data_IF_244351230714
#
_entry.id   IF_244351230714
#
_cell.length_a   1.000
_cell.length_b   1.000
_cell.length_c   1.000
_cell.angle_alpha   90.00
_cell.angle_beta   90.00
_cell.angle_gamma   90.00
#
_symmetry.space_group_name_H-M   'P 1'
#
loop_
_entity.id
_entity.type
_entity.pdbx_description
1 polymer ?
#
# COMPACT_ATOMS: atom_id res chain seq x y z
N UNK A 1 38.31 19.46 -10.51
CA UNK A 1 38.08 18.36 -9.27
C UNK A 1 36.88 18.00 -9.89
N UNK A 2 36.60 16.55 -10.76
CA UNK A 2 35.47 16.35 -10.89
C UNK A 2 35.63 15.18 -9.86
N UNK A 3 33.94 15.53 -9.25
CA UNK A 3 33.00 14.30 -8.69
C UNK A 3 32.15 13.52 -9.53
N UNK A 4 32.90 12.42 -10.20
CA UNK A 4 31.98 11.31 -10.84
C UNK A 4 31.23 10.37 -10.00
N UNK A 5 30.36 10.46 -9.45
CA UNK A 5 29.70 9.32 -8.64
C UNK A 5 29.82 7.88 -8.92
N UNK A 6 30.73 7.19 -8.16
CA UNK A 6 31.35 5.47 -8.95
C UNK A 6 29.88 4.60 -9.40
N UNK A 7 28.76 5.05 -9.07
CA UNK A 7 27.33 3.79 -9.02
C UNK A 7 27.22 4.24 -10.93
N UNK A 8 27.62 4.43 -11.85
CA UNK A 8 27.13 4.41 -13.13
C UNK A 8 27.96 3.72 -13.88
N UNK A 9 29.17 2.91 -13.43
CA UNK A 9 30.31 1.88 -14.21
C UNK A 9 29.12 0.44 -13.82
N UNK A 10 27.84 0.15 -13.17
CA UNK A 10 27.78 -1.51 -12.53
C UNK A 10 26.27 -1.86 -13.32
N UNK A 11 25.78 -0.63 -14.49
CA UNK A 11 24.91 -0.66 -14.90
C UNK A 11 25.09 -1.37 -16.80
N UNK A 12 25.85 -1.38 -17.09
CA UNK A 12 26.75 -1.70 -17.95
C UNK A 12 27.16 -2.93 -18.80
N UNK A 13 27.65 -3.79 -18.04
CA UNK A 13 28.39 -5.14 -18.08
C UNK A 13 27.38 -6.03 -18.04
N UNK A 14 26.20 -6.09 -17.08
CA UNK A 14 25.87 -7.32 -16.80
C UNK A 14 24.82 -7.79 -17.92
N UNK A 15 24.37 -7.48 -19.40
CA UNK A 15 23.69 -7.25 -20.46
C UNK A 15 24.57 -7.94 -21.47
N UNK A 16 25.55 -8.10 -21.48
CA UNK A 16 25.97 -8.50 -22.66
C UNK A 16 27.32 -9.83 -22.65
N UNK A 17 26.69 -10.91 -21.62
CA UNK A 17 27.90 -11.90 -21.60
C UNK A 17 26.13 -13.18 -20.98
N UNK A 18 25.05 -13.36 -22.37
CA UNK A 18 24.86 -14.97 -22.81
C UNK A 18 23.69 -14.50 -23.84
N UNK A 19 24.52 -14.62 -25.04
CA UNK A 19 23.86 -14.37 -25.91
C UNK A 19 24.59 -15.97 -26.69
N UNK A 20 23.73 -17.08 -26.35
CA UNK A 20 23.32 -18.24 -27.29
C UNK A 20 22.71 -19.72 -26.32
N UNK A 21 21.91 -19.55 -26.36
CA UNK A 21 20.51 -20.76 -25.98
C UNK A 21 19.15 -20.29 -26.73
N UNK A 22 19.04 -21.14 -27.76
CA UNK A 22 17.53 -21.13 -27.80
C UNK A 22 16.63 -20.39 -28.22
N UNK A 23 16.51 -19.07 -29.11
CA UNK A 23 15.31 -18.64 -29.65
C UNK A 23 13.74 -20.28 -29.74
N UNK A 24 13.45 -20.41 -28.82
CA UNK A 24 12.05 -20.91 -29.02
C UNK A 24 10.91 -19.89 -28.96
N UNK A 25 10.16 -20.34 -29.79
CA UNK A 25 9.35 -19.29 -30.43
C UNK A 25 8.20 -19.38 -29.23
N UNK A 26 8.26 -18.22 -28.25
CA UNK A 26 7.50 -17.95 -27.36
C UNK A 26 6.30 -17.87 -27.94
N UNK A 27 5.68 -19.38 -28.18
CA UNK A 27 4.00 -19.48 -28.24
C UNK A 27 3.75 -18.22 -27.26
N UNK A 28 2.26 -17.24 -27.27
CA UNK A 28 1.65 -16.54 -26.43
C UNK A 28 1.09 -17.20 -25.50
N UNK A 29 2.41 -17.35 -24.19
CA UNK A 29 1.85 -17.35 -23.12
C UNK A 29 1.40 -15.79 -22.70
N UNK A 30 0.01 -16.04 -22.38
CA UNK A 30 -0.41 -14.87 -22.28
C UNK A 30 -0.49 -14.84 -20.84
N UNK A 31 0.84 -13.79 -20.53
CA UNK A 31 0.74 -13.03 -19.18
C UNK A 31 -0.65 -13.79 -18.39
N UNK A 32 -0.87 -14.92 -17.45
CA UNK A 32 -2.39 -14.94 -16.72
C UNK A 32 -1.74 -13.78 -15.36
N UNK A 33 -1.84 -12.31 -15.50
CA UNK A 33 -2.15 -11.47 -14.91
C UNK A 33 -3.43 -11.53 -14.38
N UNK A 34 -3.95 -12.67 -14.04
CA UNK A 34 -4.44 -12.46 -13.12
C UNK A 34 -4.34 -11.78 -11.51
N UNK A 35 -4.77 -10.69 -11.50
CA UNK A 35 -4.31 -9.65 -10.51
C UNK A 35 -5.33 -10.03 -9.69
N UNK A 36 -4.31 -11.46 -8.42
CA UNK A 36 -5.53 -12.12 -7.03
C UNK A 36 -6.22 -10.99 -6.49
N UNK A 37 -7.33 -11.24 -6.57
CA UNK A 37 -8.46 -10.11 -6.14
C UNK A 37 -7.97 -10.86 -4.53
N UNK A 38 -7.98 -9.07 -3.52
CA UNK A 38 -7.02 -8.71 -2.25
C UNK A 38 -8.38 -8.51 -1.72
N UNK A 39 -8.46 -8.81 -0.24
CA UNK A 39 -9.40 -8.69 0.78
C UNK A 39 -8.36 -7.36 1.40
N UNK A 40 -8.72 -6.09 0.79
CA UNK A 40 -8.32 -4.51 1.07
C UNK A 40 -9.48 -4.13 2.42
N UNK A 41 -8.74 -3.73 3.52
CA UNK A 41 -9.46 -2.47 4.92
C UNK A 41 -9.11 -1.16 4.27
N UNK A 42 -10.35 -0.61 4.11
CA UNK A 42 -9.45 0.86 4.15
C UNK A 42 -10.22 1.76 5.05
N UNK A 43 -9.19 2.87 5.70
CA UNK A 43 -9.60 3.83 6.83
C UNK A 43 -9.35 4.94 6.93
N UNK A 44 -10.27 6.30 6.85
CA UNK A 44 -10.33 7.54 6.08
C UNK A 44 -10.92 7.11 4.82
N UNK A 45 -12.16 7.76 4.40
CA UNK A 45 -12.44 8.18 3.45
C UNK A 45 -12.57 9.36 2.93
N UNK A 46 -12.16 10.85 3.73
CA UNK A 46 -12.30 11.90 3.17
C UNK A 46 -11.71 11.86 2.03
N UNK A 47 -11.57 12.91 1.58
CA UNK A 47 -11.31 13.70 0.17
C UNK A 47 -10.24 12.88 -1.05
N UNK A 48 -9.30 12.28 0.04
CA UNK A 48 -8.48 11.54 -0.79
C UNK A 48 -8.61 10.07 -0.64
N UNK A 49 -8.96 9.52 0.51
CA UNK A 49 -9.01 8.17 0.92
C UNK A 49 -10.13 7.62 -0.38
N UNK A 50 -11.79 8.36 -0.46
CA UNK A 50 -12.85 8.08 -1.12
C UNK A 50 -12.35 7.43 -2.54
N UNK A 51 -11.83 7.86 -3.51
CA UNK A 51 -11.28 7.94 -4.17
C UNK A 51 -10.36 7.12 -4.49
N UNK A 52 -9.86 6.74 -3.88
CA UNK A 52 -8.37 5.78 -3.80
C UNK A 52 -9.26 4.47 -3.29
N UNK A 53 -9.70 4.59 -2.60
CA UNK A 53 -11.01 3.29 -2.21
C UNK A 53 -11.98 2.63 -3.38
N UNK A 54 -12.33 3.46 -4.25
CA UNK A 54 -12.96 3.40 -5.42
C UNK A 54 -11.90 2.85 -6.34
N UNK A 55 -10.83 3.13 -6.69
CA UNK A 55 -9.85 2.81 -7.71
C UNK A 55 -9.69 1.45 -7.27
N UNK A 56 -9.59 1.25 -5.90
CA UNK A 56 -8.98 -0.34 -5.76
C UNK A 56 -9.99 -1.35 -5.74
N UNK A 57 -11.66 -0.80 -5.63
CA UNK A 57 -12.67 -1.83 -6.00
C UNK A 57 -13.01 -1.58 -7.77
N UNK A 58 -12.12 -0.90 -8.74
CA UNK A 58 -12.57 -0.71 -9.68
C UNK A 58 -11.65 -1.56 -10.70
N UNK A 59 -10.36 -1.63 -9.74
CA UNK A 59 -9.16 -2.89 -10.14
C UNK A 59 -9.54 -4.25 -10.00
N UNK A 60 -11.08 -4.53 -8.75
CA UNK A 60 -11.31 -5.95 -9.39
C UNK A 60 -11.83 -6.61 -7.38
N UNK A 61 -10.88 -5.50 -6.48
CA UNK A 61 -10.82 -5.86 -5.03
C UNK A 61 -11.46 -5.55 -4.39
N UNK A 62 -11.93 -6.40 -3.04
CA UNK A 62 -12.96 -6.36 -2.07
C UNK A 62 -12.67 -5.61 -1.28
N UNK A 63 -13.31 -4.05 -1.34
CA UNK A 63 -12.74 -3.17 -0.30
C UNK A 63 -13.85 -3.04 0.73
N UNK A 64 -13.19 -3.33 2.10
CA UNK A 64 -14.02 -2.97 3.73
C UNK A 64 -13.66 -1.26 3.62
N UNK A 65 -14.87 -0.93 3.95
CA UNK A 65 -14.51 0.81 4.48
C UNK A 65 -15.34 1.54 5.66
N UNK A 66 -13.89 1.90 6.14
CA UNK A 66 -14.69 2.75 7.42
C UNK A 66 -14.55 4.43 7.75
N UNK A 67 -15.19 5.04 8.00
CA UNK A 67 -15.08 6.50 8.22
C UNK A 67 -15.54 7.25 9.44
N UNK A 68 -15.06 7.75 10.24
CA UNK A 68 -16.57 8.46 11.32
C UNK A 68 -17.18 9.45 11.21
N UNK A 69 -16.88 10.15 9.71
CA UNK A 69 -17.41 11.40 9.27
C UNK A 69 -18.43 10.97 7.54
N UNK A 70 -17.26 10.11 6.93
CA UNK A 70 -17.68 10.07 5.30
C UNK A 70 -18.54 9.01 5.25
N UNK A 71 -19.61 8.71 4.10
CA UNK A 71 -20.34 7.58 3.62
C UNK A 71 -18.87 6.99 2.54
N UNK A 72 -18.99 5.78 2.74
CA UNK A 72 -18.44 4.53 1.77
C UNK A 72 -19.10 5.07 0.30
N UNK A 73 -18.00 4.84 -0.42
CA UNK A 73 -17.92 5.69 -1.59
C UNK A 73 -18.76 4.40 -2.15
N UNK A 74 -19.11 4.25 -3.30
CA UNK A 74 -20.01 3.24 -4.38
C UNK A 74 -18.65 1.91 -4.64
N UNK A 75 -19.09 0.54 -4.51
CA UNK A 75 -18.22 -0.53 -4.55
C UNK A 75 -17.71 -0.70 -3.26
N UNK A 76 -17.58 0.13 -2.51
CA UNK A 76 -17.18 -0.22 -1.07
C UNK A 76 -17.79 -0.70 -0.05
N UNK A 77 -17.93 -1.58 0.40
CA UNK A 77 -18.79 -2.27 1.67
C UNK A 77 -18.14 -1.64 2.84
N UNK A 78 -19.24 -0.98 3.37
CA UNK A 78 -19.28 -0.22 4.71
C UNK A 78 -19.20 -1.15 6.08
N UNK A 79 -18.50 -0.96 6.68
CA UNK A 79 -18.26 -1.48 8.17
C UNK A 79 -18.45 -0.51 9.46
N UNK A 80 -18.72 -1.34 10.35
CA UNK A 80 -19.71 -0.46 11.76
C UNK A 80 -18.08 0.01 12.35
N UNK A 81 -17.11 -0.74 12.62
CA UNK A 81 -15.66 0.13 13.20
C UNK A 81 -14.41 -0.14 13.01
N UNK A 82 -13.39 0.47 13.41
CA UNK A 82 -12.02 0.09 12.86
C UNK A 82 -11.59 -1.48 12.36
N UNK A 83 -12.12 -2.43 13.63
CA UNK A 83 -11.90 -3.72 14.06
C UNK A 83 -12.39 -4.61 13.12
N UNK A 84 -13.62 -4.20 12.39
CA UNK A 84 -14.29 -5.04 11.07
C UNK A 84 -13.34 -4.75 9.94
N UNK A 85 -13.15 -3.30 9.94
CA UNK A 85 -12.13 -3.10 8.42
C UNK A 85 -10.77 -4.01 8.55
N UNK A 86 -10.28 -4.45 9.41
CA UNK A 86 -9.14 -5.57 9.42
C UNK A 86 -9.76 -7.08 9.24
N UNK A 87 -10.96 -7.45 9.73
CA UNK A 87 -10.99 -8.62 9.67
C UNK A 87 -10.99 -9.78 7.95
N UNK A 88 -9.95 -10.18 8.38
CA UNK A 88 -9.37 -11.19 6.94
C UNK A 88 -9.05 -10.24 6.13
N UNK A 89 -8.33 -9.08 5.99
CA UNK A 89 -8.12 -8.09 5.55
C UNK A 89 -6.38 -8.36 5.02
N UNK A 90 -6.02 -8.59 3.32
CA UNK A 90 -4.56 -9.18 2.99
C UNK A 90 -3.72 -7.56 3.39
N UNK A 91 -4.51 -6.39 3.48
CA UNK A 91 -3.58 -5.33 3.53
C UNK A 91 -4.81 -4.37 4.08
N UNK A 92 -4.36 -3.47 4.91
CA UNK A 92 -5.15 -2.47 5.17
C UNK A 92 -4.38 -1.13 5.53
N UNK A 93 -5.39 -0.14 4.57
CA UNK A 93 -4.75 1.27 4.02
C UNK A 93 -5.43 2.21 5.10
N UNK A 94 -5.01 3.43 5.79
CA UNK A 94 -5.08 4.18 6.44
C UNK A 94 -4.61 5.74 5.05
N UNK A 95 -5.93 6.66 5.81
CA UNK A 95 -5.56 7.97 5.12
C UNK A 95 -6.16 8.93 6.47
N UNK A 96 -5.74 9.33 6.98
CA UNK A 96 -5.89 9.86 7.65
C UNK A 96 -5.31 11.72 8.02
N UNK A 97 -5.97 12.39 9.09
CA UNK A 97 -5.77 13.63 9.27
C UNK A 97 -4.08 14.16 9.62
N UNK A 98 -3.38 13.26 10.79
CA UNK A 98 -2.57 13.17 11.64
C UNK A 98 -1.99 12.35 12.40
N UNK A 99 -0.45 12.24 12.75
CA UNK A 99 0.17 11.23 13.22
C UNK A 99 -1.04 11.11 14.11
N UNK A 100 -1.80 11.94 15.38
CA UNK A 100 -1.84 11.10 16.70
C UNK A 100 -3.30 10.60 15.67
N UNK A 101 -4.21 10.95 14.88
CA UNK A 101 -4.99 9.89 14.81
C UNK A 101 -4.48 8.54 14.67
N UNK A 102 -3.68 8.80 13.35
CA UNK A 102 -3.32 7.64 12.42
C UNK A 102 -2.68 6.85 13.55
N UNK A 103 -1.76 6.69 14.82
CA UNK A 103 -1.29 6.08 16.27
C UNK A 103 -2.76 5.72 16.74
N UNK A 104 -3.85 5.96 16.77
CA UNK A 104 -5.28 5.85 18.00
C UNK A 104 -5.41 4.58 16.63
N UNK A 105 -5.77 4.91 15.57
CA UNK A 105 -6.02 3.62 14.82
C UNK A 105 -5.34 2.93 14.07
N UNK A 106 -3.83 2.66 14.30
CA UNK A 106 -3.53 1.44 14.37
C UNK A 106 -3.03 0.76 15.50
N UNK A 107 -3.32 1.40 16.55
CA UNK A 107 -3.37 0.61 17.92
C UNK A 107 -4.78 -0.32 17.61
N UNK A 108 -5.53 0.54 17.74
CA UNK A 108 -7.17 -0.69 17.15
C UNK A 108 -7.49 -1.72 16.09
N UNK A 109 -6.64 -0.80 15.02
CA UNK A 109 -6.22 -1.72 13.67
C UNK A 109 -5.80 -2.88 14.18
N UNK A 110 -4.53 -2.67 14.65
CA UNK A 110 -3.30 -3.73 14.74
C UNK A 110 -3.95 -5.02 15.40
N UNK A 111 -5.11 -5.07 16.39
CA UNK A 111 -5.17 -5.81 17.18
C UNK A 111 -6.20 -6.78 17.25
N UNK A 112 -6.97 -6.35 15.14
CA UNK A 112 -7.39 -7.50 14.85
C UNK A 112 -7.10 -7.90 13.40
N UNK A 113 -5.90 -7.47 13.01
CA UNK A 113 -5.33 -7.81 11.91
C UNK A 113 -4.54 -9.11 11.93
N UNK A 114 -4.26 -10.07 11.26
CA UNK A 114 -3.63 -11.23 11.23
C UNK A 114 -1.91 -11.63 10.98
N UNK A 115 -0.98 -11.89 11.94
CA UNK A 115 -0.02 -12.02 11.91
C UNK A 115 0.27 -12.14 10.07
N UNK A 116 1.35 -11.20 9.86
CA UNK A 116 1.58 -11.01 8.18
C UNK A 116 0.90 -10.74 7.97
N UNK A 117 -0.44 -10.05 7.80
CA UNK A 117 -0.60 -9.05 6.95
C UNK A 117 0.08 -7.52 7.05
N UNK A 118 -0.33 -6.93 6.22
CA UNK A 118 0.55 -5.52 5.82
C UNK A 118 -0.57 -4.11 6.54
N UNK A 119 0.00 -3.15 7.19
CA UNK A 119 -0.74 -2.00 7.32
C UNK A 119 -0.06 -0.90 6.97
N UNK A 120 -0.21 -0.47 5.68
CA UNK A 120 0.15 0.60 4.89
C UNK A 120 -0.30 1.91 5.09
N UNK A 121 0.20 2.76 6.28
CA UNK A 121 -0.09 4.40 6.33
C UNK A 121 0.12 5.32 5.01
N UNK A 122 -1.10 5.88 4.12
CA UNK A 122 -0.54 6.65 3.46
C UNK A 122 -1.08 8.00 3.93
N UNK A 123 -0.80 8.12 4.93
CA UNK A 123 -1.00 9.88 5.60
C UNK A 123 0.24 10.58 5.85
N UNK A 124 -0.22 11.57 5.88
CA UNK A 124 1.17 12.39 5.80
C UNK A 124 1.34 12.96 7.02
N UNK A 125 2.10 11.93 7.83
CA UNK A 125 2.22 12.24 9.28
C UNK A 125 4.12 12.48 9.42
N UNK A 126 3.96 12.84 11.06
CA UNK A 126 6.16 12.98 11.17
C UNK A 126 6.27 11.59 11.04
N UNK A 127 7.58 11.71 11.35
CA UNK A 127 8.27 10.36 11.65
C UNK A 127 8.41 9.65 12.67
N UNK A 128 8.26 10.65 13.76
CA UNK A 128 8.03 9.45 15.21
C UNK A 128 6.93 9.23 15.20
N UNK A 129 5.97 9.61 14.67
CA UNK A 129 4.45 8.72 14.62
C UNK A 129 4.28 7.41 13.89
N UNK A 130 5.26 7.81 12.41
CA UNK A 130 5.57 6.72 11.85
C UNK A 130 6.15 5.27 12.35
N UNK A 131 7.39 5.70 13.02
CA UNK A 131 7.84 5.20 13.84
C UNK A 131 7.36 4.53 15.15
N UNK A 132 6.53 4.59 15.71
CA UNK A 132 6.00 4.41 16.77
C UNK A 132 4.71 3.35 16.38
N UNK A 133 4.37 3.65 15.23
CA UNK A 133 3.33 2.63 14.68
C UNK A 133 4.11 1.80 14.05
N UNK A 134 5.21 1.80 13.52
CA UNK A 134 6.03 0.37 13.20
C UNK A 134 6.30 -0.27 14.12
N UNK A 135 6.93 0.35 15.22
CA UNK A 135 6.89 -0.67 16.71
C UNK A 135 5.81 -1.39 16.45
N UNK A 136 4.68 -0.46 17.07
CA UNK A 136 3.21 -1.18 17.14
C UNK A 136 3.02 -2.48 16.75
N UNK A 137 3.38 -2.42 15.37
CA UNK A 137 2.91 -3.35 14.08
C UNK A 137 3.82 -4.56 14.15
N UNK A 138 5.27 -4.56 14.35
CA UNK A 138 6.39 -4.97 14.58
C UNK A 138 6.14 -6.08 15.85
N UNK A 139 5.49 -5.46 17.08
CA UNK A 139 5.08 -6.40 18.06
C UNK A 139 3.88 -7.23 18.05
N UNK A 140 2.87 -7.28 17.10
CA UNK A 140 1.68 -7.46 16.02
C UNK A 140 2.02 -8.85 15.45
N UNK A 141 3.42 -8.85 14.96
CA UNK A 141 3.44 -9.30 13.46
C UNK A 141 2.91 -9.04 11.98
N UNK A 142 2.80 -8.17 12.64
CA UNK A 142 2.64 -7.34 11.24
C UNK A 142 3.21 -6.04 10.95
N UNK A 143 3.45 -6.70 9.25
CA UNK A 143 4.38 -5.63 7.83
C UNK A 143 3.49 -4.12 8.34
N UNK A 144 4.14 -3.21 8.31
CA UNK A 144 4.35 -1.79 7.92
C UNK A 144 5.10 -1.04 7.37
N UNK A 145 4.09 -0.35 6.14
CA UNK A 145 5.00 0.50 5.63
C UNK A 145 4.10 2.39 5.25
N UNK A 146 4.92 2.43 5.51
CA UNK A 146 4.95 4.17 5.81
C UNK A 146 5.16 4.73 3.92
N UNK A 147 3.79 5.13 3.67
CA UNK A 147 3.93 5.73 2.05
C UNK A 147 2.86 6.80 1.71
N UNK A 148 3.45 7.95 2.41
CA UNK A 148 2.89 9.34 2.22
C UNK A 148 2.45 9.44 0.72
N UNK A 149 1.37 10.36 0.19
CA UNK A 149 1.36 10.50 -1.64
C UNK A 149 1.48 11.37 -1.86
N UNK A 150 1.64 11.75 -3.20
CA UNK A 150 2.06 12.80 -3.69
C UNK A 150 1.05 13.04 -5.17
N UNK A 151 0.33 14.34 -5.66
CA UNK A 151 -0.56 14.14 -6.24
C UNK A 151 -1.99 14.98 -6.09
N UNK A 152 -2.34 15.28 -4.79
CA UNK A 152 -3.44 15.72 -4.31
C UNK A 152 -4.83 15.18 -4.78
N UNK A 153 -5.67 15.46 -4.77
CA UNK A 153 -7.37 14.92 -4.79
C UNK A 153 -7.35 14.24 -6.01
N UNK A 154 -7.10 15.32 -7.42
CA UNK A 154 -6.65 15.30 -9.04
C UNK A 154 -5.72 13.87 -9.12
N UNK A 155 -4.96 13.94 -8.67
CA UNK A 155 -4.39 12.55 -8.68
C UNK A 155 -4.93 10.91 -7.68
N UNK A 156 -5.58 10.79 -6.85
CA UNK A 156 -5.96 10.21 -6.27
C UNK A 156 -7.95 9.67 -7.64
N UNK A 157 -8.20 10.60 -7.77
CA UNK A 157 -9.45 10.63 -8.84
C UNK A 157 -9.20 9.55 -10.07
N UNK A 158 -7.81 10.45 -10.63
CA UNK A 158 -7.21 9.57 -11.64
C UNK A 158 -6.35 8.03 -11.21
N UNK A 159 -6.06 7.74 -10.32
CA UNK A 159 -5.37 6.44 -10.10
C UNK A 159 -3.95 6.99 -10.45
N UNK A 160 -3.42 8.32 -10.27
CA UNK A 160 -2.27 8.40 -10.96
C UNK A 160 -1.31 9.25 -9.71
N UNK A 161 -1.59 8.81 -8.17
CA UNK A 161 -0.90 9.06 -7.30
C UNK A 161 0.72 8.66 -7.49
N UNK A 162 1.77 9.18 -6.86
CA UNK A 162 2.71 9.22 -6.50
C UNK A 162 2.83 8.52 -5.00
N UNK A 163 3.30 7.10 -4.45
CA UNK A 163 3.75 6.75 -3.58
C UNK A 163 5.25 6.84 -3.02
N UNK A 164 5.22 7.33 -1.53
CA UNK A 164 6.78 7.53 -1.02
C UNK A 164 6.70 6.65 -0.20
N UNK A 165 7.34 5.27 -0.68
CA UNK A 165 7.30 4.17 0.24
C UNK A 165 8.61 3.81 1.04
N UNK A 166 8.41 3.57 2.64
CA UNK A 166 9.15 3.54 3.45
C UNK A 166 8.88 2.22 4.11
N UNK A 167 10.07 0.94 4.22
CA UNK A 167 9.64 -0.41 4.87
C UNK A 167 10.34 -1.24 4.36
N UNK A 168 10.25 -2.56 4.65
CA UNK A 168 10.89 -3.79 3.97
C UNK A 168 10.40 -3.83 2.82
N UNK A 169 11.62 -4.74 1.94
CA UNK A 169 11.63 -5.25 1.09
C UNK A 169 9.95 -6.49 0.95
N UNK A 170 9.98 -7.20 2.06
CA UNK A 170 8.83 -8.32 2.02
C UNK A 170 7.61 -7.46 2.29
N UNK A 171 7.30 -6.37 2.96
CA UNK A 171 6.10 -5.62 3.02
C UNK A 171 5.72 -5.37 2.22
N UNK A 172 6.91 -4.54 0.90
CA UNK A 172 6.12 -3.72 -0.17
C UNK A 172 5.81 -4.50 -1.02
N UNK A 173 6.05 -6.25 -1.23
CA UNK A 173 6.28 -7.56 -2.00
C UNK A 173 4.88 -7.64 -1.72
N UNK A 174 4.47 -7.34 -0.76
CA UNK A 174 3.20 -8.01 -0.76
C UNK A 174 1.95 -6.96 -1.13
N UNK A 175 2.27 -5.66 -1.00
CA UNK A 175 1.64 -4.50 -1.09
C UNK A 175 1.05 -4.46 -2.26
#
# INVERSE_FOLDING_TARGET
KDRNPKWKHKLGDALLTESSAMLRPLGQQKLDLSEETMKIGFIGLGNMGSPMAKNLTASGHEVLGFDITSPCPDGVTQVTNVAAVAAGANVVITMLPNGTIAKSVAAEVLSAMAQGSVLLDCSTIDVASAREIAQMADSRGVEFLDAPVSGGVAGAVAGSLTFMVGGSDRAFGKA
#
